data_IF_102409899431
#
_entry.id   IF_102409899431
#
_cell.length_a   1.000
_cell.length_b   1.000
_cell.length_c   1.000
_cell.angle_alpha   90.00
_cell.angle_beta   90.00
_cell.angle_gamma   90.00
#
_symmetry.space_group_name_H-M   'P 1'
#
loop_
_entity.id
_entity.type
_entity.pdbx_description
1 polymer ?
#
# COMPACT_ATOMS: atom_id res chain seq x y z
N UNK A 1 9.32 10.83 27.13
CA UNK A 1 9.73 10.96 25.75
C UNK A 1 8.49 10.85 25.73
N UNK A 2 8.17 11.91 24.23
CA UNK A 2 7.02 12.22 23.30
C UNK A 2 7.56 11.41 22.13
N UNK A 3 6.59 11.33 21.35
CA UNK A 3 6.99 10.53 19.95
C UNK A 3 5.53 11.91 18.79
N UNK A 4 7.28 12.48 18.11
CA UNK A 4 7.10 13.81 17.07
C UNK A 4 6.37 12.62 16.17
N UNK A 5 4.85 13.16 15.37
CA UNK A 5 5.13 12.68 13.88
C UNK A 5 4.76 13.40 12.97
N UNK A 6 5.90 13.20 12.17
CA UNK A 6 6.08 14.08 11.09
C UNK A 6 4.96 13.73 9.33
N UNK A 7 4.18 14.44 9.45
CA UNK A 7 3.10 14.47 8.72
C UNK A 7 3.08 15.34 7.09
N UNK A 8 4.44 15.20 6.37
CA UNK A 8 4.45 15.93 5.07
C UNK A 8 2.96 15.46 4.46
N UNK A 9 2.58 16.87 3.83
CA UNK A 9 1.60 16.25 2.56
C UNK A 9 2.37 15.37 1.24
N UNK A 10 2.35 14.38 1.38
CA UNK A 10 2.93 14.20 0.10
C UNK A 10 1.72 13.50 -1.05
N UNK A 11 2.41 14.06 -1.96
CA UNK A 11 1.10 14.05 -3.54
C UNK A 11 1.21 12.72 -3.59
N UNK A 12 0.49 11.64 -2.97
CA UNK A 12 0.04 10.39 -3.54
C UNK A 12 -1.28 10.02 -2.77
N UNK A 13 -2.38 10.69 -3.62
CA UNK A 13 -3.54 10.58 -2.64
C UNK A 13 -3.77 8.76 -2.23
N UNK A 14 -3.05 8.09 -2.60
CA UNK A 14 -3.57 6.73 -2.58
C UNK A 14 -2.73 6.21 -1.09
N UNK A 15 -1.66 6.60 -0.96
CA UNK A 15 -1.12 5.97 0.28
C UNK A 15 -1.16 7.81 1.05
N UNK A 16 -1.86 8.13 1.14
CA UNK A 16 -2.51 9.68 1.93
C UNK A 16 -3.14 9.06 3.41
N UNK A 17 -4.51 8.47 2.58
CA UNK A 17 -5.66 7.71 3.03
C UNK A 17 -4.78 6.28 4.01
N UNK A 18 -4.13 5.55 3.68
CA UNK A 18 -3.65 4.64 4.10
C UNK A 18 -2.99 4.91 5.87
N UNK A 19 -1.75 6.01 4.92
CA UNK A 19 -1.18 6.83 5.93
C UNK A 19 -2.37 7.45 7.11
N UNK A 20 -3.31 7.99 7.05
CA UNK A 20 -4.05 8.91 7.63
C UNK A 20 -4.55 8.28 8.69
N UNK A 21 -5.06 7.05 8.34
CA UNK A 21 -5.65 5.61 9.31
C UNK A 21 -4.65 4.94 10.28
N UNK A 22 -3.05 5.04 9.57
CA UNK A 22 -1.87 4.39 10.41
C UNK A 22 -1.50 5.50 11.40
N UNK A 23 -1.50 6.44 10.98
CA UNK A 23 -0.97 8.00 11.99
C UNK A 23 -2.27 8.06 12.89
N UNK A 24 -3.71 8.19 12.83
CA UNK A 24 -4.76 7.91 13.61
C UNK A 24 -4.73 7.18 14.83
N UNK A 25 -4.31 5.68 13.99
CA UNK A 25 -4.12 4.34 14.98
C UNK A 25 -2.85 5.22 15.67
N UNK A 26 -1.64 5.27 15.03
CA UNK A 26 -0.36 5.58 16.36
C UNK A 26 -0.56 6.87 17.38
N UNK A 27 -1.70 7.86 17.16
CA UNK A 27 -2.06 8.61 17.78
C UNK A 27 -2.78 8.04 18.69
N UNK A 28 -3.58 6.93 19.00
CA UNK A 28 -3.74 6.64 20.24
C UNK A 28 -3.05 6.41 21.05
N UNK A 29 -2.22 5.96 20.75
CA UNK A 29 -0.94 5.78 21.48
C UNK A 29 -0.53 6.57 23.10
N UNK A 30 -1.15 8.30 22.71
CA UNK A 30 -1.96 8.76 23.90
C UNK A 30 -2.41 8.22 24.89
N UNK A 31 -3.89 7.63 24.62
CA UNK A 31 -4.27 6.78 25.78
C UNK A 31 -3.25 5.64 26.42
N UNK A 32 -1.77 5.21 25.65
CA UNK A 32 -1.22 4.74 26.57
C UNK A 32 -0.11 5.03 27.35
N UNK A 33 -0.28 6.60 27.36
CA UNK A 33 0.47 7.33 28.17
C UNK A 33 1.63 7.66 27.63
N UNK A 34 1.64 7.62 26.50
CA UNK A 34 3.22 7.98 25.39
C UNK A 34 2.29 9.25 24.78
N UNK A 35 3.00 10.42 25.05
CA UNK A 35 2.72 11.39 24.44
C UNK A 35 2.69 11.82 23.18
N UNK A 36 1.77 12.06 22.23
CA UNK A 36 1.80 11.85 20.62
C UNK A 36 1.65 13.31 20.10
N UNK A 37 3.18 14.10 19.27
CA UNK A 37 3.32 15.19 19.24
C UNK A 37 2.73 15.55 17.76
N UNK A 38 2.18 16.40 16.65
CA UNK A 38 1.76 16.16 15.01
C UNK A 38 2.69 17.37 14.41
N UNK A 39 3.79 17.35 13.50
CA UNK A 39 4.40 18.42 12.71
C UNK A 39 3.29 18.20 11.38
N UNK A 40 3.06 18.83 10.70
CA UNK A 40 2.52 18.69 9.48
C UNK A 40 3.43 19.29 8.36
N UNK A 41 4.56 19.98 8.97
CA UNK A 41 5.62 20.88 8.07
C UNK A 41 6.53 20.51 8.61
N UNK A 42 7.82 20.27 7.72
CA UNK A 42 8.93 19.80 8.14
C UNK A 42 10.29 20.82 8.98
N UNK A 43 9.42 22.31 8.97
CA UNK A 43 10.07 23.80 9.70
C UNK A 43 9.87 23.56 11.06
N UNK A 44 8.75 22.88 11.78
CA UNK A 44 8.46 22.74 13.13
C UNK A 44 9.37 21.73 13.76
N UNK A 45 9.79 21.01 13.01
CA UNK A 45 10.57 19.72 13.49
C UNK A 45 12.09 20.53 14.60
N UNK A 46 12.17 21.68 14.41
CA UNK A 46 13.07 22.44 15.33
C UNK A 46 12.72 22.37 16.67
N UNK A 47 11.33 22.29 17.29
CA UNK A 47 10.70 22.16 18.42
C UNK A 47 11.10 21.31 19.36
N UNK A 48 11.62 19.95 18.44
CA UNK A 48 11.59 18.34 18.88
C UNK A 48 12.71 18.61 20.40
N UNK A 49 13.80 19.42 19.51
CA UNK A 49 15.17 19.97 20.56
C UNK A 49 15.13 20.29 21.87
N UNK A 50 13.67 20.83 22.08
CA UNK A 50 13.38 21.01 23.51
C UNK A 50 12.98 19.98 23.81
N UNK A 51 12.44 18.81 23.48
CA UNK A 51 12.30 17.71 24.58
C UNK A 51 13.30 16.76 24.28
N UNK A 52 14.02 16.53 25.29
CA UNK A 52 16.02 15.57 25.58
C UNK A 52 15.15 14.26 25.60
N UNK A 53 14.06 14.00 25.51
CA UNK A 53 13.50 12.43 25.49
C UNK A 53 12.59 12.34 24.05
N UNK A 54 12.84 13.15 23.01
CA UNK A 54 11.61 13.04 21.87
C UNK A 54 12.04 11.55 21.03
N UNK A 55 11.41 11.07 20.26
CA UNK A 55 11.32 10.22 19.34
C UNK A 55 10.86 11.15 18.29
N UNK A 56 11.92 10.97 17.18
CA UNK A 56 10.86 11.41 15.64
C UNK A 56 10.18 10.74 15.17
N UNK A 57 8.85 9.95 14.83
CA UNK A 57 8.52 9.33 13.08
C UNK A 57 8.08 10.11 12.40
N UNK A 58 8.40 9.38 11.29
CA UNK A 58 8.23 10.28 9.87
C UNK A 58 7.21 9.16 9.12
N UNK A 59 6.03 9.84 8.81
CA UNK A 59 4.80 9.01 8.02
C UNK A 59 5.38 8.05 6.93
N UNK A 60 6.47 8.47 5.86
CA UNK A 60 6.82 7.84 4.77
C UNK A 60 8.03 7.63 4.37
N UNK A 61 8.19 7.27 3.44
CA UNK A 61 9.92 6.90 2.90
C UNK A 61 10.51 7.96 3.17
N UNK A 62 12.22 7.97 3.31
CA UNK A 62 13.08 9.17 3.07
C UNK A 62 12.56 9.80 1.33
N UNK A 63 12.85 10.54 1.41
CA UNK A 63 12.70 11.83 0.30
C UNK A 63 13.96 13.19 0.46
N UNK A 64 13.68 13.94 -0.65
CA UNK A 64 14.46 14.78 -0.53
C UNK A 64 14.06 15.89 0.12
N UNK A 65 12.91 15.78 0.59
CA UNK A 65 12.40 17.08 1.71
C UNK A 65 12.69 16.54 3.08
N UNK A 66 12.49 15.19 2.99
CA UNK A 66 12.80 14.99 4.86
C UNK A 66 14.17 14.69 5.04
N UNK A 67 15.11 14.29 4.43
CA UNK A 67 16.52 13.96 4.57
C UNK A 67 17.34 14.89 5.55
N UNK A 68 16.99 16.20 5.33
CA UNK A 68 17.24 16.91 6.37
C UNK A 68 16.76 17.24 7.70
N UNK A 69 15.57 16.56 8.21
CA UNK A 69 15.44 16.85 9.51
C UNK A 69 15.65 15.23 9.66
N UNK A 70 16.14 14.13 8.94
CA UNK A 70 16.72 12.61 9.94
C UNK A 70 18.14 13.62 10.08
N UNK A 71 18.72 13.85 9.51
CA UNK A 71 20.08 14.32 9.52
C UNK A 71 20.01 15.23 10.99
N UNK A 72 19.05 16.33 10.89
CA UNK A 72 19.37 17.01 12.32
C UNK A 72 19.13 16.73 13.23
N UNK A 73 18.12 15.23 12.99
CA UNK A 73 17.70 14.49 14.38
C UNK A 73 18.54 14.01 15.06
N UNK A 74 19.63 13.09 14.08
CA UNK A 74 20.73 12.54 14.14
C UNK A 74 22.15 13.02 14.89
N UNK A 75 21.98 14.59 14.87
CA UNK A 75 23.25 15.49 14.66
C UNK A 75 23.07 15.64 16.42
N UNK A 76 21.80 15.65 16.96
CA UNK A 76 21.28 16.03 18.36
C UNK A 76 20.75 14.78 18.85
N UNK A 77 21.41 13.20 18.31
CA UNK A 77 21.20 12.17 19.22
C UNK A 77 19.53 12.02 19.63
N UNK A 78 18.62 12.59 18.51
CA UNK A 78 16.91 12.07 18.56
C UNK A 78 16.54 10.97 17.87
N UNK A 79 16.54 9.82 18.46
CA UNK A 79 16.36 8.64 17.20
C UNK A 79 15.12 8.96 16.30
N UNK A 80 15.17 8.30 15.39
CA UNK A 80 13.92 8.66 14.00
C UNK A 80 13.66 7.21 13.74
N UNK A 81 12.37 7.20 13.51
CA UNK A 81 11.68 5.74 12.97
C UNK A 81 11.23 6.42 11.60
N UNK A 82 11.15 5.85 10.43
CA UNK A 82 10.65 5.79 9.67
C UNK A 82 9.96 4.93 9.16
N UNK A 83 8.56 5.09 8.55
CA UNK A 83 7.28 4.32 7.74
C UNK A 83 8.25 3.77 6.46
N UNK A 84 7.70 2.48 5.32
CA UNK A 84 7.59 2.64 4.16
C UNK A 84 8.34 2.90 3.55
N UNK A 85 9.89 3.23 4.03
CA UNK A 85 11.08 3.51 3.26
C UNK A 85 11.29 1.94 2.78
N UNK A 86 11.61 2.41 1.38
CA UNK A 86 11.82 1.10 0.09
C UNK A 86 13.05 1.70 -0.37
N UNK A 87 13.95 2.52 0.22
CA UNK A 87 14.87 2.96 -0.78
C UNK A 87 16.12 2.12 -0.34
N UNK A 88 17.33 1.91 -1.13
CA UNK A 88 18.56 1.39 -0.30
C UNK A 88 19.03 1.96 0.73
N UNK A 89 19.80 1.08 2.27
CA UNK A 89 20.06 1.66 3.55
C UNK A 89 20.72 2.94 2.52
N UNK A 90 20.63 4.25 3.24
CA UNK A 90 21.55 4.95 3.59
C UNK A 90 22.42 5.24 4.38
N UNK A 91 23.56 5.00 4.10
CA UNK A 91 24.65 5.46 5.49
C UNK A 91 24.76 6.64 5.69
N UNK A 92 24.40 7.74 5.82
CA UNK A 92 24.44 8.94 6.32
C UNK A 92 22.99 9.41 6.85
N UNK A 93 22.06 8.40 6.75
CA UNK A 93 20.90 8.53 7.87
C UNK A 93 20.85 7.18 8.25
N UNK A 94 20.47 7.60 9.85
CA UNK A 94 20.53 6.59 10.76
C UNK A 94 19.12 6.47 11.34
N UNK A 95 17.77 5.59 11.11
CA UNK A 95 16.97 5.65 11.63
C UNK A 95 16.04 4.06 11.88
N UNK A 96 15.18 3.74 12.69
CA UNK A 96 14.92 2.46 12.93
C UNK A 96 13.76 2.50 11.76
N UNK A 97 13.70 1.26 11.27
CA UNK A 97 12.35 1.12 9.96
C UNK A 97 11.38 0.00 9.95
N UNK A 98 10.13 0.37 9.84
CA UNK A 98 8.81 -0.33 9.80
C UNK A 98 8.77 -0.40 7.88
N UNK A 99 8.51 -1.11 7.33
CA UNK A 99 8.09 -1.93 5.95
C UNK A 99 7.61 -3.12 5.93
N UNK A 100 6.99 -2.80 4.96
CA UNK A 100 6.29 -4.57 4.16
C UNK A 100 7.33 -4.85 3.88
N UNK A 101 7.37 -6.90 3.76
CA UNK A 101 8.08 -7.87 3.32
C UNK A 101 7.73 -8.14 1.67
N UNK A 102 8.00 -7.74 0.06
CA UNK A 102 7.29 -7.94 -0.59
C UNK A 102 7.63 -9.43 -0.98
N UNK A 103 9.25 -9.92 -0.58
CA UNK A 103 9.84 -11.63 -1.04
C UNK A 103 8.76 -12.35 -0.08
N UNK A 104 8.36 -11.84 1.01
CA UNK A 104 7.51 -12.88 1.96
C UNK A 104 5.95 -12.73 0.62
N UNK A 105 5.88 -11.45 0.80
CA UNK A 105 4.39 -11.45 -0.29
C UNK A 105 4.33 -11.96 -1.52
N UNK A 106 5.34 -11.79 -2.31
CA UNK A 106 5.34 -12.35 -3.36
C UNK A 106 5.45 -14.27 -3.12
N UNK A 107 6.11 -14.59 -2.24
CA UNK A 107 5.81 -16.00 -2.06
C UNK A 107 4.47 -16.38 -1.59
N UNK A 108 3.60 -15.56 -0.66
CA UNK A 108 2.54 -15.93 -0.15
C UNK A 108 1.57 -16.16 -1.86
N UNK A 109 1.78 -14.77 -2.23
CA UNK A 109 1.19 -14.86 -3.56
C UNK A 109 1.02 -16.04 -4.75
N UNK A 110 2.35 -16.36 -5.17
CA UNK A 110 2.96 -17.20 -5.81
C UNK A 110 2.16 -18.26 -5.59
N UNK A 111 2.64 -19.13 -4.27
CA UNK A 111 2.27 -20.14 -3.21
C UNK A 111 0.49 -20.59 -3.61
N UNK A 112 -0.30 -19.50 -3.50
CA UNK A 112 -2.21 -19.31 -3.59
C UNK A 112 -2.27 -19.44 -5.27
N UNK A 113 -1.63 -18.96 -6.33
CA UNK A 113 -2.15 -19.38 -7.20
C UNK A 113 -1.46 -20.80 -7.79
N UNK A 114 -0.55 -21.24 -7.59
CA UNK A 114 -0.10 -22.66 -7.35
C UNK A 114 -1.06 -23.20 -6.91
N UNK A 115 -1.23 -23.48 -5.28
CA UNK A 115 -1.77 -24.17 -4.92
C UNK A 115 -3.49 -24.47 -5.84
N UNK A 116 -3.32 -23.28 -6.26
CA UNK A 116 -5.12 -22.99 -7.45
C UNK A 116 -4.82 -23.38 -8.53
N UNK A 117 -4.11 -23.98 -9.09
CA UNK A 117 -3.82 -24.59 -10.21
C UNK A 117 -3.73 -23.40 -11.07
N UNK A 118 -3.16 -22.57 -11.18
CA UNK A 118 -2.51 -21.21 -11.81
C UNK A 118 -1.51 -20.66 -11.93
N UNK A 119 -0.97 -21.29 -13.08
CA UNK A 119 0.42 -21.24 -13.48
C UNK A 119 1.00 -20.24 -13.99
N UNK A 120 0.27 -19.40 -14.77
CA UNK A 120 1.11 -18.05 -15.57
C UNK A 120 0.08 -16.92 -15.57
N UNK A 121 1.29 -16.03 -14.79
CA UNK A 121 0.51 -14.76 -13.42
C UNK A 121 1.16 -13.73 -14.49
N UNK A 122 1.01 -12.84 -14.83
CA UNK A 122 0.80 -11.48 -15.01
C UNK A 122 1.31 -10.64 -14.10
N UNK A 123 1.89 -9.75 -13.93
CA UNK A 123 1.66 -8.12 -13.44
C UNK A 123 1.17 -7.05 -14.02
N UNK A 124 -0.06 -6.11 -14.01
CA UNK A 124 -0.40 -5.59 -14.67
C UNK A 124 -0.46 -3.79 -14.06
N UNK A 125 -0.21 -3.21 -14.66
CA UNK A 125 -0.71 -1.93 -14.29
C UNK A 125 0.64 -1.15 -13.43
N UNK A 126 1.37 -1.19 -13.35
CA UNK A 126 1.85 -0.66 -12.70
C UNK A 126 3.11 0.57 -13.10
N UNK A 127 3.74 1.62 -12.28
CA UNK A 127 4.43 2.86 -12.57
C UNK A 127 5.86 2.60 -12.48
N UNK A 128 6.60 2.54 -13.32
CA UNK A 128 8.35 2.64 -13.20
C UNK A 128 8.87 2.86 -12.41
N UNK A 129 8.14 4.38 -11.93
CA UNK A 129 8.96 5.71 -11.18
C UNK A 129 8.35 5.17 -9.73
N UNK A 130 7.61 4.07 -9.43
CA UNK A 130 6.78 3.88 -8.39
C UNK A 130 8.38 2.15 -7.56
N UNK A 131 9.16 3.18 -6.72
CA UNK A 131 9.30 2.10 -5.88
C UNK A 131 8.83 1.07 -5.12
N UNK A 132 7.35 1.23 -4.76
CA UNK A 132 6.87 0.56 -4.05
C UNK A 132 6.36 -0.73 -5.16
N UNK A 133 6.19 -0.28 -6.59
CA UNK A 133 5.66 -1.07 -7.16
C UNK A 133 6.72 -2.05 -8.08
N UNK A 134 8.03 -1.27 -8.30
CA UNK A 134 9.10 -2.07 -8.76
C UNK A 134 9.60 -3.20 -7.75
N UNK A 135 9.83 -2.73 -6.24
CA UNK A 135 9.70 -3.89 -5.21
C UNK A 135 9.17 -5.09 -5.55
N UNK A 136 7.50 -4.47 -5.59
CA UNK A 136 6.59 -6.04 -5.51
C UNK A 136 7.60 -7.13 -6.74
N UNK A 137 7.45 -6.19 -7.75
CA UNK A 137 7.31 -7.16 -9.41
C UNK A 137 9.08 -8.07 -9.27
N UNK A 138 10.10 -6.74 -8.54
CA UNK A 138 11.67 -7.64 -8.53
C UNK A 138 11.17 -8.83 -7.61
N UNK A 139 10.22 -8.89 -6.04
CA UNK A 139 10.17 -9.93 -5.05
C UNK A 139 9.61 -11.08 -6.08
N UNK A 140 8.55 -10.67 -7.22
CA UNK A 140 7.64 -11.73 -7.72
C UNK A 140 8.97 -12.60 -8.92
N UNK A 141 9.84 -12.28 -9.21
CA UNK A 141 10.86 -12.65 -10.33
C UNK A 141 11.48 -13.37 -9.75
N UNK A 142 11.62 -13.11 -8.39
CA UNK A 142 12.94 -14.00 -7.80
C UNK A 142 11.93 -15.25 -7.29
N UNK A 143 10.77 -15.28 -7.00
CA UNK A 143 9.93 -16.00 -6.64
C UNK A 143 9.71 -17.47 -7.82
N UNK A 144 9.48 -16.95 -8.64
CA UNK A 144 8.49 -17.34 -10.49
C UNK A 144 9.59 -17.57 -11.08
N UNK A 145 10.09 -18.32 -11.45
CA UNK A 145 10.97 -18.69 -12.26
C UNK A 145 10.80 -19.13 -13.86
N UNK A 146 10.12 -18.59 -14.14
CA UNK A 146 9.11 -18.33 -15.87
C UNK A 146 8.70 -17.04 -15.80
N UNK A 147 8.51 -16.39 -14.64
CA UNK A 147 8.12 -15.05 -14.95
C UNK A 147 9.66 -14.00 -15.23
N UNK A 148 9.24 -12.96 -15.87
CA UNK A 148 10.07 -12.63 -17.13
C UNK A 148 9.57 -11.35 -17.62
N UNK A 149 10.40 -10.04 -18.02
CA UNK A 149 9.49 -9.28 -18.51
C UNK A 149 8.09 -9.01 -19.34
N UNK A 150 8.09 -10.40 -20.18
CA UNK A 150 7.07 -10.22 -21.15
C UNK A 150 5.65 -10.40 -20.08
N UNK A 151 5.97 -10.61 -18.71
CA UNK A 151 4.89 -10.96 -18.12
C UNK A 151 4.29 -9.78 -17.12
N UNK A 152 5.04 -8.56 -17.46
CA UNK A 152 5.06 -7.78 -17.05
C UNK A 152 4.36 -6.35 -17.74
N UNK A 153 3.36 -5.93 -17.29
CA UNK A 153 2.97 -4.74 -18.29
C UNK A 153 2.80 -3.37 -17.47
N UNK A 154 3.14 -2.15 -17.87
CA UNK A 154 2.76 -1.01 -16.88
C UNK A 154 2.37 0.09 -17.77
N UNK A 155 1.94 1.16 -17.30
CA UNK A 155 1.40 2.40 -17.33
C UNK A 155 2.42 3.28 -17.63
N UNK A 156 2.49 3.78 -19.02
CA UNK A 156 3.28 4.54 -19.68
C UNK A 156 2.83 6.06 -20.18
N UNK A 157 1.55 5.75 -20.88
CA UNK A 157 0.93 7.43 -21.37
C UNK A 157 -0.70 7.35 -20.85
N UNK A 158 -1.03 5.87 -20.30
CA UNK A 158 -2.23 5.59 -19.64
C UNK A 158 -3.00 4.51 -19.39
N UNK A 159 -3.85 3.91 -18.64
CA UNK A 159 -4.18 2.33 -18.58
C UNK A 159 -4.79 1.74 -19.72
N UNK A 160 -5.24 2.82 -20.72
CA UNK A 160 -6.22 2.04 -21.94
C UNK A 160 -4.81 1.82 -22.78
N UNK A 161 -3.67 2.12 -22.86
CA UNK A 161 -2.46 1.84 -23.76
C UNK A 161 -2.00 0.68 -23.22
N UNK A 162 -1.80 0.67 -21.40
CA UNK A 162 -1.28 -0.76 -20.96
C UNK A 162 -2.60 -1.63 -21.05
N UNK A 163 -3.72 -1.57 -21.19
CA UNK A 163 -5.09 -2.52 -21.43
C UNK A 163 -4.53 -3.05 -22.87
N UNK A 164 -4.35 -2.44 -23.82
CA UNK A 164 -4.33 -2.52 -25.42
C UNK A 164 -2.72 -3.56 -25.12
N UNK A 165 -1.83 -3.60 -24.76
CA UNK A 165 -0.66 -4.53 -24.85
C UNK A 165 -1.06 -5.59 -24.10
N UNK A 166 -2.02 -5.66 -22.74
CA UNK A 166 -2.44 -6.95 -22.05
C UNK A 166 -3.62 -7.38 -22.55
N UNK A 167 -4.33 -6.73 -23.80
CA UNK A 167 -5.38 -7.78 -24.18
C UNK A 167 -5.20 -8.29 -25.33
N UNK A 168 -3.89 -8.64 -25.82
CA UNK A 168 -3.48 -9.58 -27.14
C UNK A 168 -2.94 -10.43 -26.78
N UNK A 169 -2.38 -10.81 -25.44
CA UNK A 169 -1.39 -12.10 -24.79
C UNK A 169 -2.99 -12.34 -23.72
N UNK A 170 -4.19 -11.58 -23.06
CA UNK A 170 -5.04 -11.92 -22.13
C UNK A 170 -5.03 -13.43 -21.81
N UNK A 171 -4.93 -14.10 -22.88
CA UNK A 171 -5.05 -15.60 -22.82
C UNK A 171 -4.13 -16.51 -22.30
N UNK A 172 -3.08 -16.10 -22.14
CA UNK A 172 -1.55 -16.87 -22.14
C UNK A 172 -1.68 -16.81 -20.38
N UNK A 173 -2.68 -16.20 -19.58
CA UNK A 173 -2.42 -15.77 -17.88
C UNK A 173 -3.50 -16.80 -17.65
N UNK A 174 -3.30 -17.41 -16.31
CA UNK A 174 -4.04 -17.97 -15.40
C UNK A 174 -4.89 -17.18 -14.17
N UNK A 175 -3.87 -15.72 -13.91
CA UNK A 175 -4.11 -14.98 -13.15
C UNK A 175 -3.51 -13.91 -13.23
N UNK A 176 -3.32 -12.70 -12.76
CA UNK A 176 -2.82 -11.45 -12.87
C UNK A 176 -3.40 -10.71 -11.41
N UNK A 177 -1.56 -10.15 -10.99
CA UNK A 177 -1.40 -9.35 -9.66
C UNK A 177 -1.12 -8.00 -9.89
N UNK A 178 -1.65 -7.45 -9.11
CA UNK A 178 -1.88 -5.57 -9.05
C UNK A 178 -1.16 -4.91 -8.30
N UNK A 179 -0.34 -3.65 -8.73
CA UNK A 179 0.38 -3.37 -7.97
C UNK A 179 -0.49 -2.51 -6.27
N UNK A 180 -1.52 -2.43 -6.68
CA UNK A 180 -2.70 -2.37 -5.91
C UNK A 180 -4.59 -2.20 -6.08
N UNK A 181 -5.40 -2.28 -5.45
CA UNK A 181 -6.81 -2.41 -5.79
C UNK A 181 -6.90 -1.49 -6.49
N UNK A 182 -6.88 -0.29 -6.84
CA UNK A 182 -7.16 0.63 -7.81
C UNK A 182 -7.40 0.14 -9.50
N UNK A 183 -5.70 -0.51 -9.35
CA UNK A 183 -5.77 -1.10 -10.55
C UNK A 183 -6.36 -2.22 -10.99
N UNK A 184 -6.56 -2.84 -10.25
CA UNK A 184 -7.22 -4.12 -10.25
C UNK A 184 -8.84 -3.75 -10.07
N UNK A 185 -9.41 -3.16 -9.45
CA UNK A 185 -10.81 -2.60 -9.82
C UNK A 185 -10.51 -1.92 -11.56
N UNK A 186 -9.77 -1.39 -11.85
CA UNK A 186 -10.11 -0.24 -13.53
C UNK A 186 -9.84 -1.53 -14.75
N UNK A 187 -9.52 -2.43 -14.02
CA UNK A 187 -9.00 -3.56 -14.97
C UNK A 187 -10.01 -5.01 -15.30
N UNK A 188 -11.15 -5.16 -13.70
CA UNK A 188 -11.99 -5.82 -13.99
C UNK A 188 -13.23 -5.13 -13.95
N UNK A 189 -13.21 -3.80 -13.94
CA UNK A 189 -14.80 -2.64 -14.77
C UNK A 189 -14.40 -2.83 -16.72
N UNK A 190 -12.99 -2.84 -17.16
CA UNK A 190 -12.78 -2.92 -18.25
C UNK A 190 -13.30 -4.84 -18.83
N UNK A 191 -12.72 -5.65 -18.35
CA UNK A 191 -13.48 -6.67 -18.71
C UNK A 191 -14.58 -6.75 -18.19
N UNK A 192 -15.65 -6.39 -17.51
CA UNK A 192 -17.23 -6.23 -17.57
C UNK A 192 -17.75 -6.06 -18.21
N UNK A 193 -17.50 -4.73 -18.93
CA UNK A 193 -17.87 -4.09 -20.05
C UNK A 193 -17.58 -4.79 -21.43
N UNK A 194 -16.37 -5.26 -21.63
CA UNK A 194 -15.94 -5.75 -23.14
C UNK A 194 -15.84 -7.22 -23.09
N UNK A 195 -15.60 -8.27 -22.18
CA UNK A 195 -15.23 -9.57 -22.11
C UNK A 195 -15.54 -9.89 -20.76
N UNK A 196 -17.09 -10.05 -20.02
CA UNK A 196 -17.47 -10.70 -18.66
C UNK A 196 -16.67 -12.08 -18.25
N UNK A 197 -17.33 -12.76 -19.27
CA UNK A 197 -16.43 -14.38 -19.25
C UNK A 197 -14.98 -14.81 -19.44
N UNK A 198 -13.99 -13.73 -19.37
CA UNK A 198 -12.52 -13.69 -18.95
C UNK A 198 -12.17 -13.67 -17.43
N UNK A 199 -13.48 -13.09 -16.70
CA UNK A 199 -12.94 -12.96 -15.18
C UNK A 199 -13.42 -14.27 -14.48
N UNK A 200 -14.42 -15.12 -15.07
CA UNK A 200 -14.93 -16.15 -14.32
C UNK A 200 -13.99 -17.24 -13.92
N UNK A 201 -12.75 -17.11 -14.74
CA UNK A 201 -11.80 -18.42 -15.20
C UNK A 201 -10.34 -18.22 -14.32
N UNK A 202 -10.49 -16.70 -13.63
CA UNK A 202 -9.01 -16.11 -13.94
C UNK A 202 -9.11 -15.76 -12.45
N UNK A 203 -7.64 -15.82 -11.53
CA UNK A 203 -7.54 -15.26 -10.27
C UNK A 203 -6.75 -13.46 -10.59
N UNK A 204 -7.60 -13.10 -9.54
CA UNK A 204 -6.73 -11.44 -9.63
C UNK A 204 -6.88 -11.33 -8.07
N UNK A 205 -5.40 -10.52 -7.65
CA UNK A 205 -5.29 -10.13 -6.30
C UNK A 205 -4.47 -8.70 -6.62
N UNK A 206 -5.52 -8.05 -5.57
CA UNK A 206 -4.51 -6.21 -5.77
C UNK A 206 -4.01 -6.54 -3.95
N UNK A 207 -3.79 -5.09 -3.67
CA UNK A 207 -2.84 -5.04 -2.74
C UNK A 207 -3.70 -3.38 -2.03
N UNK A 208 -3.55 -3.26 -0.36
CA UNK A 208 -4.14 -2.44 0.41
C UNK A 208 -5.30 -2.66 0.99
N UNK A 209 -6.30 -3.77 0.76
CA UNK A 209 -7.91 -4.18 1.41
C UNK A 209 -8.90 -2.67 1.49
N UNK A 210 -8.51 -1.96 -0.17
CA UNK A 210 -9.50 -0.47 0.01
C UNK A 210 -11.00 -0.75 0.47
N UNK A 211 -11.90 0.29 0.74
CA UNK A 211 -13.09 0.13 0.69
C UNK A 211 -13.60 -0.27 -0.88
N UNK A 212 -13.35 -0.18 -1.88
CA UNK A 212 -13.51 0.09 -3.05
C UNK A 212 -13.29 -1.71 -3.60
N UNK A 213 -12.20 -1.89 -2.43
CA UNK A 213 -11.79 -3.73 -3.83
C UNK A 213 -13.09 -4.58 -3.03
N UNK A 214 -13.92 -4.22 -1.77
CA UNK A 214 -15.16 -5.06 -0.56
C UNK A 214 -16.17 -4.80 -1.61
N UNK A 215 -16.56 -3.27 -1.86
CA UNK A 215 -17.95 -3.21 -2.65
C UNK A 215 -17.72 -3.09 -4.23
N UNK A 216 -17.18 -3.97 -4.70
CA UNK A 216 -16.65 -3.21 -6.07
C UNK A 216 -17.79 -4.84 -6.67
N UNK A 217 -18.25 -4.71 -7.37
CA UNK A 217 -19.43 -6.45 -7.97
C UNK A 217 -19.07 -7.71 -7.77
N UNK A 218 -17.73 -7.68 -8.82
CA UNK A 218 -16.45 -8.44 -7.87
C UNK A 218 -15.25 -8.11 -7.16
N UNK A 219 -15.65 -8.52 -5.69
CA UNK A 219 -14.89 -8.00 -4.90
C UNK A 219 -13.45 -8.62 -5.13
N UNK A 220 -12.70 -8.07 -4.58
CA UNK A 220 -11.46 -7.95 -5.38
C UNK A 220 -10.30 -8.32 -3.74
N UNK A 221 -9.63 -9.83 -4.43
CA UNK A 221 -8.94 -10.17 -3.30
C UNK A 221 -7.56 -9.52 -3.34
N UNK A 222 -7.14 -9.17 -1.76
CA UNK A 222 -6.44 -8.72 -1.67
C UNK A 222 -5.50 -8.94 -0.75
N UNK A 223 -4.18 -8.08 -0.64
CA UNK A 223 -2.67 -8.06 -0.06
C UNK A 223 -2.97 -6.72 1.20
N UNK A 224 -2.97 -7.46 2.48
CA UNK A 224 -2.57 -5.67 3.48
C UNK A 224 -2.30 -6.33 5.01
N UNK A 225 -1.69 -5.33 5.36
CA UNK A 225 -1.50 -5.43 7.01
C UNK A 225 -2.54 -4.17 7.97
N UNK A 226 -2.13 -4.60 8.72
CA UNK A 226 -3.46 -3.69 9.55
C UNK A 226 -2.41 -2.82 10.23
N UNK A 227 -2.97 -1.38 10.70
CA UNK A 227 -2.88 -0.32 11.04
C UNK A 227 -2.54 -0.38 12.73
N UNK A 228 -2.88 -2.00 13.28
CA UNK A 228 -2.97 -2.32 14.50
C UNK A 228 -1.31 -2.57 14.37
N UNK A 229 -1.17 -2.92 13.15
CA UNK A 229 0.13 -3.76 13.26
C UNK A 229 1.42 -2.86 13.34
N UNK A 230 0.98 -1.74 12.20
CA UNK A 230 1.74 -0.66 12.48
C UNK A 230 2.13 0.04 13.09
N UNK A 231 1.05 0.59 14.56
CA UNK A 231 0.90 0.99 15.62
C UNK A 231 2.12 0.31 16.98
N UNK A 232 1.45 -1.33 16.50
CA UNK A 232 2.22 -2.18 17.42
C UNK A 232 3.76 -2.08 16.99
N UNK A 233 4.43 -2.02 15.53
CA UNK A 233 5.46 -1.75 15.71
C UNK A 233 6.44 -0.52 16.12
N UNK A 234 5.64 0.31 15.95
CA UNK A 234 6.38 1.90 16.36
C UNK A 234 6.10 1.19 17.93
N UNK A 235 5.27 1.20 18.54
CA UNK A 235 5.61 0.96 20.16
C UNK A 235 6.86 -0.21 20.39
N UNK A 236 7.06 -1.03 19.56
CA UNK A 236 7.97 -2.34 20.17
C UNK A 236 9.20 -1.31 19.72
N UNK A 237 9.54 -0.54 18.57
CA UNK A 237 10.47 -0.08 18.18
C UNK A 237 10.82 1.17 19.67
N UNK A 238 9.69 1.91 19.73
CA UNK A 238 9.96 3.18 20.63
C UNK A 238 10.12 2.73 21.96
N UNK A 239 9.63 1.54 22.33
CA UNK A 239 10.17 1.20 23.86
C UNK A 239 11.44 0.45 23.82
N UNK A 240 12.33 0.02 22.65
CA UNK A 240 13.76 0.11 22.58
C UNK A 240 14.04 0.71 22.42
N UNK A 241 13.77 2.21 21.83
CA UNK A 241 14.88 2.98 21.84
C UNK A 241 14.74 4.18 23.34
N UNK A 242 13.80 4.08 24.25
CA UNK A 242 13.72 4.02 25.53
C UNK A 242 14.62 3.49 26.88
N UNK A 243 14.98 2.23 26.39
CA UNK A 243 15.38 1.27 27.42
C UNK A 243 16.66 0.61 26.71
N UNK A 244 16.96 1.16 25.46
CA UNK A 244 18.38 0.52 24.87
C UNK A 244 18.81 0.96 23.66
N UNK A 245 18.93 2.94 23.89
CA UNK A 245 19.50 3.23 22.79
C UNK A 245 20.99 3.55 22.33
N UNK A 246 21.48 2.74 23.38
CA UNK A 246 23.08 2.32 23.27
C UNK A 246 23.39 0.91 22.50
N UNK A 247 22.79 0.38 22.51
CA UNK A 247 22.95 -1.10 22.14
C UNK A 247 23.09 -1.34 20.80
N UNK A 248 22.20 -0.52 19.76
CA UNK A 248 22.10 -0.80 18.66
C UNK A 248 21.67 0.77 17.81
N UNK A 249 22.47 0.62 16.51
CA UNK A 249 22.04 1.96 15.87
C UNK A 249 20.37 1.90 15.27
N UNK A 250 20.06 0.56 14.85
CA UNK A 250 18.83 0.85 14.66
C UNK A 250 18.36 -0.49 14.69
N UNK A 251 16.81 -0.41 14.19
CA UNK A 251 15.82 -1.86 14.45
C UNK A 251 15.44 -1.63 12.93
N UNK A 252 14.82 -2.52 12.26
CA UNK A 252 13.98 -2.93 11.24
C UNK A 252 13.16 -4.06 11.68
N UNK A 253 11.63 -3.48 11.29
CA UNK A 253 10.19 -4.19 11.40
C UNK A 253 9.98 -4.46 9.94
N UNK A 254 10.10 -5.92 9.38
CA UNK A 254 8.74 -6.31 8.62
C UNK A 254 7.43 -7.03 8.68
N UNK A 255 6.50 -5.81 8.17
CA UNK A 255 5.25 -5.70 8.07
C UNK A 255 4.88 -7.43 8.16
N UNK A 256 3.91 -8.17 8.45
CA UNK A 256 3.30 -9.56 8.48
C UNK A 256 1.82 -9.03 7.60
N UNK A 257 2.23 -9.07 6.42
CA UNK A 257 1.21 -8.86 5.37
C UNK A 257 0.32 -10.29 5.44
N UNK A 258 -0.83 -10.34 4.89
CA UNK A 258 -2.33 -11.48 4.77
C UNK A 258 -3.15 -11.26 3.92
N UNK A 259 -3.03 -12.06 3.07
CA UNK A 259 -3.98 -12.30 1.94
C UNK A 259 -5.70 -12.36 2.57
N UNK A 260 -6.42 -11.60 1.99
CA UNK A 260 -8.05 -11.65 2.12
C UNK A 260 -8.81 -11.94 0.69
N UNK A 261 -8.53 -13.60 0.66
CA UNK A 261 -9.44 -14.38 -0.57
C UNK A 261 -10.91 -13.74 -0.74
N UNK A 262 -11.38 -13.11 -1.86
CA UNK A 262 -12.59 -12.84 -2.15
C UNK A 262 -13.03 -13.33 -3.54
N UNK A 263 -14.41 -12.57 -3.88
CA UNK A 263 -15.10 -12.89 -5.25
C UNK A 263 -13.46 -13.21 -6.63
N UNK A 264 -13.44 -12.11 -6.43
CA UNK A 264 -11.97 -12.19 -7.43
C UNK A 264 -10.76 -13.21 -7.86
N UNK A 265 -10.94 -14.30 -6.37
CA UNK A 265 -10.19 -15.69 -6.63
C UNK A 265 -11.35 -16.58 -5.88
N UNK A 266 -12.30 -16.51 -6.40
CA UNK A 266 -13.77 -17.41 -6.19
C UNK A 266 -13.44 -18.15 -4.70
N UNK A 267 -13.24 -16.92 -3.45
CA UNK A 267 -13.22 -17.21 -2.37
C UNK A 267 -12.19 -18.29 -1.71
N UNK A 268 -11.43 -18.38 -2.56
CA UNK A 268 -10.22 -19.82 -2.31
C UNK A 268 -9.87 -20.09 -1.27
N UNK A 269 -9.71 -20.60 -0.29
CA UNK A 269 -9.05 -21.04 1.07
C UNK A 269 -7.39 -20.42 0.83
N UNK A 270 -6.71 -19.16 1.77
CA UNK A 270 -5.25 -19.88 1.59
C UNK A 270 -4.90 -21.01 2.44
N UNK A 271 -4.64 -22.36 1.44
CA UNK A 271 -4.05 -23.22 2.27
C UNK A 271 -2.52 -22.80 2.81
N UNK A 272 -2.17 -24.16 4.26
CA UNK A 272 -1.24 -24.20 5.10
C UNK A 272 0.08 -24.80 4.16
N UNK A 273 0.31 -23.68 3.22
CA UNK A 273 1.71 -23.83 2.42
C UNK A 273 2.92 -23.25 3.48
N UNK A 274 3.65 -23.71 3.72
CA UNK A 274 5.16 -23.15 3.99
C UNK A 274 5.73 -22.53 2.78
N UNK A 275 5.16 -21.05 3.01
CA UNK A 275 5.55 -19.74 2.38
C UNK A 275 7.05 -19.51 2.17
N UNK A 276 7.63 -20.26 3.10
CA UNK A 276 9.25 -20.08 3.05
C UNK A 276 9.91 -21.28 2.20
N UNK A 277 8.99 -22.49 1.94
CA UNK A 277 9.58 -23.54 1.25
C UNK A 277 10.18 -23.18 -0.67
N UNK A 278 9.74 -21.70 -1.32
CA UNK A 278 9.51 -21.19 -2.03
C UNK A 278 11.24 -20.69 -2.11
N UNK A 279 11.95 -21.18 -2.52
CA UNK A 279 13.72 -21.43 -2.85
C UNK A 279 13.63 -19.93 -3.57
N UNK A 280 13.85 -18.35 -3.02
CA UNK A 280 13.98 -17.48 -3.28
C UNK A 280 15.81 -17.17 -3.73
N UNK A 281 15.28 -17.30 -5.24
CA UNK A 281 16.77 -17.20 -5.98
C UNK A 281 17.39 -15.38 -5.75
N UNK A 282 18.55 -15.77 -6.12
CA UNK A 282 19.75 -14.28 -6.14
C UNK A 282 19.47 -14.27 -7.64
N UNK A 283 18.27 -13.51 -7.87
CA UNK A 283 18.41 -12.74 -9.11
C UNK A 283 18.85 -11.67 -8.97
N UNK A 284 19.23 -10.56 -10.27
CA UNK A 284 19.00 -9.34 -10.39
C UNK A 284 17.42 -8.51 -9.81
N UNK A 285 17.79 -6.83 -10.26
CA UNK A 285 16.56 -6.29 -10.45
C UNK A 285 15.91 -6.58 -11.47
N UNK A 286 14.76 -6.91 -11.92
CA UNK A 286 14.22 -6.23 -13.30
C UNK A 286 14.62 -4.71 -13.43
N UNK A 287 14.88 -4.45 -14.55
CA UNK A 287 15.50 -2.74 -15.31
C UNK A 287 14.44 -2.59 -16.32
N UNK A 288 13.05 -1.49 -15.91
CA UNK A 288 12.10 -1.08 -16.99
C UNK A 288 12.84 0.16 -17.27
N UNK A 289 12.63 0.53 -18.37
CA UNK A 289 12.80 1.72 -19.53
C UNK A 289 12.44 3.08 -18.45
N UNK A 290 13.10 4.10 -18.71
CA UNK A 290 12.59 5.80 -17.65
C UNK A 290 11.64 6.31 -18.24
N UNK A 291 10.06 6.23 -17.74
CA UNK A 291 9.04 6.54 -18.45
C UNK A 291 9.11 8.32 -17.91
N UNK A 292 8.14 9.27 -18.78
CA UNK A 292 7.81 10.62 -18.84
C UNK A 292 6.86 10.14 -17.27
N UNK A 293 6.65 11.55 -16.37
CA UNK A 293 5.94 11.72 -15.03
C UNK A 293 4.93 11.55 -15.84
N UNK A 294 3.55 10.43 -15.50
CA UNK A 294 2.41 10.16 -15.59
C UNK A 294 1.53 10.46 -14.19
N UNK A 295 1.04 11.68 -14.08
CA UNK A 295 -0.10 11.65 -13.13
C UNK A 295 -1.03 10.43 -13.04
N UNK A 296 -1.20 9.34 -12.68
CA UNK A 296 -2.20 8.40 -11.97
C UNK A 296 -3.42 9.00 -11.52
N UNK A 297 -3.23 10.01 -10.88
CA UNK A 297 -4.48 10.41 -10.74
C UNK A 297 -5.68 11.37 -11.34
N UNK A 298 -4.74 11.55 -12.71
CA UNK A 298 -5.34 12.10 -13.62
C UNK A 298 -5.90 10.87 -14.88
N UNK A 299 -5.52 9.62 -14.58
CA UNK A 299 -5.96 8.65 -15.59
C UNK A 299 -7.74 8.81 -15.43
N UNK A 300 -7.89 8.89 -16.40
CA UNK A 300 -10.00 8.39 -16.84
C UNK A 300 -10.16 6.73 -16.23
N UNK A 301 -9.41 5.97 -15.95
CA UNK A 301 -10.04 4.93 -15.47
C UNK A 301 -9.79 4.50 -14.00
N UNK A 302 -9.16 5.54 -13.29
CA UNK A 302 -8.65 5.07 -11.99
C UNK A 302 -9.41 6.31 -11.52
N UNK A 303 -9.27 8.03 -11.63
CA UNK A 303 -9.64 9.12 -11.40
C UNK A 303 -11.07 8.62 -10.18
N UNK A 304 -12.23 8.17 -11.13
CA UNK A 304 -13.54 7.70 -10.20
C UNK A 304 -13.31 7.08 -9.06
N UNK A 305 -12.30 5.75 -9.29
CA UNK A 305 -12.42 5.17 -8.46
C UNK A 305 -11.90 5.45 -7.02
N UNK A 306 -10.21 6.42 -7.10
CA UNK A 306 -10.24 7.20 -6.30
C UNK A 306 -11.08 8.46 -5.70
N UNK A 307 -12.08 8.90 -5.99
CA UNK A 307 -12.93 9.71 -5.65
C UNK A 307 -14.01 8.77 -5.05
N UNK A 308 -14.45 7.68 -5.29
CA UNK A 308 -15.35 7.22 -4.63
C UNK A 308 -14.86 6.63 -3.52
N UNK A 309 -13.49 6.23 -3.66
CA UNK A 309 -12.83 5.99 -2.36
C UNK A 309 -12.89 6.84 -0.67
N UNK A 310 -12.04 7.85 -1.28
CA UNK A 310 -12.13 9.18 -0.78
C UNK A 310 -13.49 9.83 -0.19
N UNK A 311 -14.38 9.52 -0.51
CA UNK A 311 -15.52 10.04 -0.18
C UNK A 311 -16.12 8.73 0.73
N UNK A 312 -15.85 7.50 0.28
CA UNK A 312 -16.49 6.65 1.52
C UNK A 312 -15.81 6.74 2.51
N UNK A 313 -14.52 7.22 2.42
CA UNK A 313 -13.68 6.88 3.94
C UNK A 313 -14.01 7.98 4.83
N UNK A 314 -14.84 9.15 3.79
CA UNK A 314 -14.51 10.31 4.91
C UNK A 314 -16.33 10.93 5.37
N UNK A 315 -17.04 9.56 4.60
CA UNK A 315 -18.29 9.72 5.23
C UNK A 315 -18.85 8.86 6.04
N UNK A 316 -19.18 9.65 7.03
CA UNK A 316 -20.41 9.45 8.10
C UNK A 316 -21.85 8.74 7.83
N UNK A 317 -22.13 7.82 8.46
CA UNK A 317 -23.62 7.22 8.73
C UNK A 317 -24.48 7.84 8.46
N UNK A 318 -24.50 9.40 8.60
CA UNK A 318 -25.78 10.31 7.84
C UNK A 318 -25.08 10.53 6.21
N UNK A 319 -23.73 10.81 5.67
CA UNK A 319 -23.82 10.99 4.75
C UNK A 319 -24.15 9.62 3.56
N UNK A 320 -24.11 8.48 3.78
CA UNK A 320 -24.19 7.34 3.58
C UNK A 320 -25.75 7.02 3.26
N UNK A 321 -26.04 7.71 4.33
CA UNK A 321 -27.83 7.27 4.56
C UNK A 321 -28.24 8.51 3.56
N UNK A 322 -28.26 9.54 3.43
CA UNK A 322 -28.82 10.50 2.47
C UNK A 322 -28.35 9.67 1.20
N UNK A 323 -26.98 9.35 0.79
CA UNK A 323 -26.64 8.80 -0.72
C UNK A 323 -27.46 7.93 -1.10
N UNK A 324 -27.64 6.94 0.09
CA UNK A 324 -28.59 5.23 -0.20
C UNK A 324 -30.07 6.28 -0.73
N UNK A 325 -30.62 7.41 0.20
CA UNK A 325 -31.74 7.75 -0.37
C UNK A 325 -31.94 8.18 -1.39
N UNK A 326 -30.78 8.91 -2.07
CA UNK A 326 -30.78 9.57 -3.57
C UNK A 326 -30.84 8.53 -4.24
N UNK A 327 -30.11 6.78 -4.51
CA UNK A 327 -30.19 6.03 -4.76
C UNK A 327 -31.64 5.31 -5.12
N UNK A 328 -32.36 5.51 -3.89
CA UNK A 328 -33.57 5.17 -4.13
C UNK A 328 -34.51 5.57 -4.43
N UNK A 329 -34.40 7.16 -5.06
CA UNK A 329 -35.17 7.80 -5.73
C UNK A 329 -35.79 8.83 -4.62
N UNK A 330 -35.59 9.38 -3.46
CA UNK A 330 -36.14 10.25 -2.51
C UNK A 330 -35.51 11.52 -3.10
N UNK A 331 -36.09 12.74 -3.18
CA UNK A 331 -35.64 13.91 -3.29
C UNK A 331 -35.09 14.63 -1.98
N UNK A 332 -34.53 15.58 -2.55
CA UNK A 332 -33.92 16.64 -1.09
C UNK A 332 -34.98 17.10 0.33
N UNK A 333 -36.30 17.23 -0.34
CA UNK A 333 -37.11 17.53 0.48
C UNK A 333 -37.61 16.48 1.39
N UNK A 334 -37.49 15.37 0.96
CA UNK A 334 -38.04 14.51 1.82
C UNK A 334 -37.35 13.41 2.70
N UNK A 335 -35.69 13.68 2.03
CA UNK A 335 -34.82 13.51 2.62
C UNK A 335 -34.53 13.77 4.29
N UNK A 336 -34.71 14.90 4.74
CA UNK A 336 -34.06 15.65 6.34
C UNK A 336 -35.49 14.77 7.00
N UNK A 337 -36.64 14.36 6.54
CA UNK A 337 -38.14 13.72 7.06
C UNK A 337 -37.57 12.16 7.52
N UNK A 338 -36.68 11.66 7.14
CA UNK A 338 -35.97 10.15 7.05
C UNK A 338 -35.01 9.90 7.36
N UNK A 339 -33.76 10.67 7.45
CA UNK A 339 -33.17 10.75 7.90
C UNK A 339 -32.20 11.29 9.45
N UNK A 340 -33.03 12.15 9.78
CA UNK A 340 -33.38 12.78 11.28
C UNK A 340 -34.85 12.70 11.49
#
# INVERSE_FOLDING_TARGET
MSLYILMENSSSYFFETRRKQEIASIKSLNQKRIPTIVFENIEDVPEIFTDSEAVLLVAHGLNENNKHCVKICNENGIPVIMLHDKSKRHYKYIYSLITDNDDITASMVYSYFKSNGKEKIAFFGFYANSESDTSKIDAFYKVDLNFSSDDVFHIKSGFDECMKDFWEHRYEYDGVFFPNDFVAIAFLNYFKNNEPSYIEKRFFIGFSDTIMAKLFHISVSSITYTSETVKSAVLQIYRCLINKKNVFNCISIDLKSSLIPRDSTQKRALTNFDFFTTRIKRKGSMSFDDVEEYDHKTDPALKDIFLLENLLLNAKTVDLLIIYMFLKGYSNTMIPTNCF
#
